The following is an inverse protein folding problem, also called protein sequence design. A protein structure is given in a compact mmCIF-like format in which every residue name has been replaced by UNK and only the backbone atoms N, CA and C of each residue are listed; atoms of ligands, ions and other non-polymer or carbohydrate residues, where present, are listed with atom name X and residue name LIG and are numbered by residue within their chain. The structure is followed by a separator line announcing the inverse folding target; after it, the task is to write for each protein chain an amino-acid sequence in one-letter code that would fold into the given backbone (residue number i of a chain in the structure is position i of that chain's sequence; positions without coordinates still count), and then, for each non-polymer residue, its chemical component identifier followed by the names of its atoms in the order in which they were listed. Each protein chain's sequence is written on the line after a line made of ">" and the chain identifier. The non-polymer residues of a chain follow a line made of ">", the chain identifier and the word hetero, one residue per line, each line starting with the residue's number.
data_IF_315600931471
#
_entry.id   IF_315600931471
#
_cell.length_a   1.000
_cell.length_b   1.000
_cell.length_c   1.000
_cell.angle_alpha   90.00
_cell.angle_beta   90.00
_cell.angle_gamma   90.00
#
_symmetry.space_group_name_H-M   'P 1'
#
loop_
_entity.id
_entity.type
_entity.pdbx_description
1 polymer ?
#
# COMPACT_ATOMS: atom_id res chain seq x y z
N UNK A 1 16.39 -30.37 36.40
CA UNK A 1 15.00 -30.08 36.66
C UNK A 1 15.00 -29.49 35.22
N UNK A 2 14.49 -29.93 34.20
CA UNK A 2 14.71 -29.49 32.37
C UNK A 2 13.69 -29.64 31.92
N UNK A 3 12.61 -28.90 31.65
CA UNK A 3 11.23 -28.19 30.69
C UNK A 3 11.21 -27.38 29.64
N UNK A 4 11.95 -28.25 28.25
CA UNK A 4 11.73 -27.67 27.27
C UNK A 4 10.76 -27.91 26.64
N UNK A 5 9.81 -26.99 26.14
CA UNK A 5 8.64 -26.27 25.54
C UNK A 5 9.08 -26.36 24.65
N UNK A 6 8.67 -27.21 23.64
CA UNK A 6 8.12 -26.78 21.88
C UNK A 6 7.34 -26.42 21.42
N UNK A 7 7.14 -25.14 20.55
CA UNK A 7 6.62 -24.32 19.53
C UNK A 7 5.40 -25.42 19.10
N UNK A 8 4.45 -25.31 18.87
CA UNK A 8 2.63 -25.60 19.00
C UNK A 8 2.59 -25.21 17.31
N UNK A 9 2.57 -26.28 16.34
CA UNK A 9 1.91 -26.30 14.87
C UNK A 9 0.43 -26.18 15.32
N UNK A 10 -0.20 -25.79 14.24
CA UNK A 10 -1.73 -25.93 14.05
C UNK A 10 -1.59 -25.01 12.41
N UNK A 11 -1.33 -25.21 11.46
CA UNK A 11 -1.47 -25.35 10.05
C UNK A 11 -2.41 -26.42 9.55
N UNK A 12 -3.59 -26.36 10.36
CA UNK A 12 -4.60 -27.11 9.27
C UNK A 12 -5.86 -27.28 8.82
N UNK A 13 -6.41 -26.75 8.01
CA UNK A 13 -7.55 -26.72 7.46
C UNK A 13 -7.76 -27.69 5.85
N UNK A 14 -7.41 -28.60 5.97
CA UNK A 14 -8.17 -29.67 4.60
C UNK A 14 -7.65 -29.18 3.70
N UNK A 15 -7.05 -30.04 2.56
CA UNK A 15 -7.40 -30.19 1.32
C UNK A 15 -8.33 -31.22 0.93
N UNK A 16 -9.36 -30.87 -0.37
CA UNK A 16 -10.32 -32.10 -0.18
C UNK A 16 -9.84 -32.31 -1.85
N UNK A 17 -9.86 -33.60 -2.14
CA UNK A 17 -10.21 -34.32 -3.62
C UNK A 17 -10.06 -33.66 -4.47
N UNK A 18 -9.59 -34.21 -5.46
CA UNK A 18 -9.14 -34.24 -7.01
C UNK A 18 -10.24 -35.02 -7.80
N UNK A 19 -11.67 -35.45 -8.62
CA UNK A 19 -11.35 -35.67 -10.05
C UNK A 19 -12.55 -35.65 -10.59
N UNK A 20 -12.40 -35.14 -11.92
CA UNK A 20 -12.97 -35.48 -13.18
C UNK A 20 -14.40 -35.97 -13.31
N UNK A 21 -15.51 -34.92 -13.80
CA UNK A 21 -16.78 -36.00 -14.09
C UNK A 21 -16.63 -35.28 -16.03
N UNK A 22 -16.61 -36.22 -16.63
CA UNK A 22 -16.73 -35.50 -18.20
C UNK A 22 -18.04 -36.91 -19.26
N UNK A 23 -19.05 -36.24 -19.71
CA UNK A 23 -19.86 -36.63 -20.61
C UNK A 23 -20.63 -35.35 -21.42
N UNK A 24 -20.87 -35.97 -22.47
CA UNK A 24 -21.39 -34.86 -23.38
C UNK A 24 -23.05 -34.21 -23.58
N UNK A 25 -23.59 -33.73 -23.44
CA UNK A 25 -25.03 -33.26 -23.90
C UNK A 25 -24.97 -31.76 -24.75
N UNK A 26 -25.54 -31.35 -25.33
CA UNK A 26 -26.54 -30.56 -26.14
C UNK A 26 -25.52 -29.29 -26.65
N UNK A 27 -25.58 -29.47 -28.51
CA UNK A 27 -25.80 -27.90 -29.08
C UNK A 27 -26.91 -27.48 -29.04
N UNK A 28 -27.33 -26.00 -29.12
CA UNK A 28 -28.08 -25.24 -29.65
C UNK A 28 -29.21 -24.85 -28.51
N UNK A 29 -29.28 -23.12 -28.18
CA UNK A 29 -30.15 -22.63 -28.38
C UNK A 29 -29.80 -20.79 -28.66
N UNK A 30 -30.78 -20.24 -29.31
CA UNK A 30 -29.95 -19.09 -30.34
C UNK A 30 -30.33 -17.60 -29.60
N UNK A 31 -29.91 -16.67 -30.00
CA UNK A 31 -29.77 -15.71 -29.82
C UNK A 31 -30.97 -15.16 -29.41
N UNK A 32 -30.94 -13.56 -28.46
CA UNK A 32 -31.39 -12.47 -28.39
C UNK A 32 -29.98 -11.30 -28.24
N UNK A 33 -30.64 -10.36 -28.95
CA UNK A 33 -29.92 -9.20 -29.26
C UNK A 33 -29.96 -7.83 -28.41
N UNK A 34 -29.12 -7.99 -26.93
CA UNK A 34 -29.31 -6.94 -26.16
C UNK A 34 -28.77 -6.01 -26.27
N UNK A 35 -28.83 -4.58 -27.45
CA UNK A 35 -27.90 -3.56 -27.25
C UNK A 35 -28.18 -2.77 -25.86
N UNK A 36 -27.06 -2.99 -25.28
CA UNK A 36 -26.37 -1.98 -24.25
C UNK A 36 -25.39 -1.41 -24.53
N UNK A 37 -25.80 0.01 -24.45
CA UNK A 37 -24.91 1.39 -24.88
C UNK A 37 -23.43 1.15 -24.31
N UNK A 38 -22.23 1.31 -25.01
CA UNK A 38 -20.97 1.61 -24.86
C UNK A 38 -20.58 3.16 -24.36
N UNK A 39 -20.94 2.73 -23.04
CA UNK A 39 -20.23 4.09 -22.01
C UNK A 39 -19.08 3.96 -21.93
N UNK A 40 -18.76 5.73 -22.69
CA UNK A 40 -17.16 6.20 -22.94
C UNK A 40 -16.38 6.84 -22.01
N UNK A 41 -16.34 5.23 -20.49
CA UNK A 41 -15.17 5.89 -19.46
C UNK A 41 -13.93 6.76 -19.98
N UNK A 42 -13.63 7.86 -20.05
CA UNK A 42 -12.67 8.48 -20.10
C UNK A 42 -11.72 8.31 -19.11
N UNK A 43 -10.14 7.45 -19.46
CA UNK A 43 -9.34 7.77 -18.33
C UNK A 43 -9.14 9.45 -17.63
N UNK A 44 -9.59 9.79 -16.38
CA UNK A 44 -8.90 10.47 -16.03
C UNK A 44 -7.30 10.38 -15.16
N UNK A 45 -6.51 10.37 -15.94
CA UNK A 45 -5.21 10.23 -15.68
C UNK A 45 -4.59 11.41 -14.75
N UNK A 46 -4.24 11.55 -14.02
CA UNK A 46 -3.96 12.34 -12.98
C UNK A 46 -2.71 12.73 -13.40
N UNK A 47 -3.11 13.82 -13.69
CA UNK A 47 -1.20 14.54 -14.72
C UNK A 47 -0.35 14.99 -13.55
N UNK A 48 0.21 14.03 -13.25
CA UNK A 48 1.25 14.50 -12.26
C UNK A 48 2.23 15.88 -12.80
N UNK A 49 2.14 17.15 -12.35
CA UNK A 49 2.84 17.76 -12.79
C UNK A 49 4.60 18.27 -12.39
N UNK A 50 5.50 17.21 -13.03
CA UNK A 50 6.86 17.53 -12.67
C UNK A 50 7.44 18.73 -13.09
N UNK A 51 7.66 19.45 -11.87
CA UNK A 51 8.27 20.82 -11.31
C UNK A 51 10.01 20.33 -11.90
N UNK A 52 10.32 20.12 -13.25
CA UNK A 52 12.12 20.07 -12.88
C UNK A 52 12.67 21.13 -12.54
N UNK A 53 13.71 21.68 -11.55
CA UNK A 53 14.38 22.36 -10.90
C UNK A 53 16.01 22.72 -11.42
N UNK A 54 15.75 23.52 -13.12
CA UNK A 54 17.22 23.12 -13.55
C UNK A 54 18.15 24.36 -12.76
N UNK A 55 19.05 23.92 -12.00
CA UNK A 55 19.69 24.82 -11.56
C UNK A 55 20.98 24.62 -12.19
N UNK A 56 21.13 25.56 -13.05
CA UNK A 56 22.16 25.71 -14.33
C UNK A 56 23.47 26.72 -13.65
N UNK A 57 24.69 26.04 -13.49
CA UNK A 57 25.67 26.49 -13.21
C UNK A 57 26.34 27.63 -14.49
N UNK A 58 26.76 28.59 -14.00
CA UNK A 58 27.29 29.60 -15.53
C UNK A 58 28.67 29.71 -14.35
N UNK A 59 29.98 30.10 -14.74
CA UNK A 59 31.44 30.62 -14.73
C UNK A 59 31.82 31.09 -15.67
N UNK A 60 32.81 32.10 -15.48
CA UNK A 60 33.38 32.72 -16.34
C UNK A 60 32.74 34.37 -16.75
N UNK A 61 33.26 35.56 -16.91
CA UNK A 61 34.86 35.90 -16.76
C UNK A 61 34.85 37.28 -15.86
N UNK A 62 36.05 37.95 -16.00
CA UNK A 62 36.62 38.87 -15.24
C UNK A 62 36.62 40.44 -16.36
N UNK A 63 36.74 41.73 -15.25
CA UNK A 63 37.61 43.07 -15.92
C UNK A 63 37.23 43.96 -14.75
N UNK A 64 38.24 44.81 -14.43
CA UNK A 64 37.88 45.62 -13.34
C UNK A 64 39.13 47.05 -13.90
N UNK A 65 38.80 48.57 -13.40
CA UNK A 65 38.47 48.60 -12.34
C UNK A 65 37.71 49.95 -12.55
N UNK A 66 37.73 51.22 -12.19
CA UNK A 66 38.23 52.18 -11.28
C UNK A 66 38.28 53.08 -9.85
N UNK A 67 37.63 54.05 -9.36
CA UNK A 67 38.58 54.74 -8.33
C UNK A 67 37.05 55.15 -7.35
N UNK A 68 37.64 55.50 -6.25
CA UNK A 68 37.27 56.29 -4.92
C UNK A 68 36.50 57.33 -5.46
N UNK A 69 35.88 58.28 -4.29
CA UNK A 69 36.42 58.08 -2.36
C UNK A 69 35.10 58.14 -2.03
N UNK A 70 35.30 58.25 -0.54
CA UNK A 70 34.90 58.06 0.90
C UNK A 70 33.80 58.62 1.61
N UNK A 71 32.58 58.47 2.61
CA UNK A 71 32.59 59.12 3.73
C UNK A 71 33.14 57.84 4.42
N UNK A 72 32.96 58.61 5.93
CA UNK A 72 33.51 57.72 6.96
C UNK A 72 31.89 57.69 7.73
N UNK A 73 31.81 56.60 9.00
CA UNK A 73 31.72 57.42 10.17
C UNK A 73 32.05 55.72 11.62
N UNK A 74 32.08 55.96 12.38
CA UNK A 74 32.44 55.31 13.97
C UNK A 74 33.01 53.93 14.09
N UNK A 75 33.98 53.81 14.71
CA UNK A 75 34.06 53.00 15.85
C UNK A 75 33.65 52.35 16.88
N UNK A 76 33.63 51.16 17.64
CA UNK A 76 34.25 51.03 19.01
C UNK A 76 34.54 49.46 19.33
N UNK A 77 35.54 49.14 19.97
CA UNK A 77 36.34 47.89 20.01
C UNK A 77 35.09 47.01 20.88
N UNK A 78 35.46 45.51 20.72
CA UNK A 78 35.17 44.44 21.52
C UNK A 78 35.91 43.18 21.65
N UNK A 79 36.74 42.88 22.16
CA UNK A 79 37.56 41.54 22.15
C UNK A 79 36.84 40.54 23.06
N UNK A 80 36.63 39.27 22.46
CA UNK A 80 37.12 37.89 23.22
C UNK A 80 36.61 36.85 22.08
N UNK A 81 37.70 36.31 21.86
CA UNK A 81 37.79 34.97 21.48
C UNK A 81 37.34 33.61 22.28
N UNK A 82 35.55 33.65 21.96
CA UNK A 82 35.73 31.83 22.58
C UNK A 82 35.61 31.23 21.48
N UNK A 83 35.98 30.09 21.34
CA UNK A 83 35.68 29.08 20.68
C UNK A 83 34.70 28.51 21.52
N UNK A 84 33.49 28.05 20.56
CA UNK A 84 32.53 27.21 21.58
C UNK A 84 33.35 25.99 21.28
N UNK A 85 32.92 24.62 22.44
CA UNK A 85 33.56 23.15 22.85
C UNK A 85 32.60 22.69 21.60
N UNK A 86 33.59 22.37 20.88
CA UNK A 86 33.24 21.39 19.65
C UNK A 86 33.36 20.19 20.05
N UNK A 87 31.19 20.28 19.94
CA UNK A 87 30.79 18.98 20.20
C UNK A 87 31.03 18.09 18.78
N UNK A 88 31.80 17.45 19.12
CA UNK A 88 32.30 15.48 18.04
C UNK A 88 31.44 14.94 18.63
N UNK A 89 29.76 15.22 19.19
CA UNK A 89 29.29 13.80 19.74
C UNK A 89 29.48 13.00 18.34
N UNK A 90 29.53 11.91 18.32
CA UNK A 90 29.49 11.26 17.15
C UNK A 90 27.79 10.70 17.20
N UNK A 91 27.28 11.81 16.76
CA UNK A 91 25.40 11.14 16.68
C UNK A 91 25.49 9.95 15.39
N UNK A 92 25.70 8.75 16.33
CA UNK A 92 25.57 7.54 15.75
C UNK A 92 24.41 7.04 15.72
N UNK A 93 23.85 6.49 14.18
CA UNK A 93 22.59 6.21 13.70
C UNK A 93 21.78 5.12 14.68
N UNK A 94 21.88 5.28 16.08
CA UNK A 94 21.13 4.54 16.71
C UNK A 94 19.41 4.63 16.15
N UNK A 95 19.07 3.92 15.34
CA UNK A 95 18.19 3.62 13.76
C UNK A 95 17.15 2.50 15.25
N UNK A 96 16.67 3.23 16.31
CA UNK A 96 16.26 2.24 17.29
C UNK A 96 14.90 1.84 16.77
N UNK A 97 14.82 0.70 16.98
CA UNK A 97 13.42 -0.10 16.22
C UNK A 97 11.78 -0.14 16.68
N UNK A 98 11.97 1.42 16.71
CA UNK A 98 10.50 1.87 16.40
C UNK A 98 9.45 1.82 15.25
N UNK A 99 8.16 1.49 15.04
CA UNK A 99 7.98 1.16 14.15
C UNK A 99 7.73 2.68 13.68
N UNK A 100 6.93 3.03 12.41
CA UNK A 100 6.39 4.53 11.85
C UNK A 100 5.06 4.52 12.11
N UNK A 101 4.42 5.69 11.37
CA UNK A 101 3.56 5.82 12.28
C UNK A 101 2.38 4.62 10.84
N UNK A 102 2.44 4.84 10.41
CA UNK A 102 2.03 4.18 8.53
C UNK A 102 2.32 2.97 8.97
N UNK A 103 3.51 2.48 9.65
CA UNK A 103 3.61 1.05 9.87
C UNK A 103 2.20 0.84 10.89
N UNK A 104 2.28 1.33 11.87
CA UNK A 104 1.10 1.33 12.66
C UNK A 104 -0.26 1.20 12.54
N UNK A 105 -0.72 2.19 11.24
CA UNK A 105 -1.79 2.31 10.37
C UNK A 105 -1.89 0.88 9.67
N UNK A 106 -1.44 0.97 9.06
CA UNK A 106 -1.66 -0.39 8.28
C UNK A 106 -1.63 -2.11 8.90
N UNK A 107 -0.99 -1.99 10.15
CA UNK A 107 -1.06 -2.93 11.31
C UNK A 107 -3.25 -2.90 12.10
N UNK A 108 -3.44 -1.68 12.32
CA UNK A 108 -4.32 -1.55 12.30
C UNK A 108 -5.89 -2.12 11.47
N UNK A 109 -5.56 -1.24 10.18
CA UNK A 109 -5.98 -1.12 9.05
C UNK A 109 -6.20 -2.96 8.60
N UNK A 110 -5.46 -3.70 8.95
CA UNK A 110 -5.13 -5.19 8.34
C UNK A 110 -5.60 -6.02 9.52
N UNK A 111 -5.85 -5.37 10.77
CA UNK A 111 -6.48 -6.19 11.82
C UNK A 111 -8.17 -5.87 11.86
N UNK A 112 -8.50 -4.92 11.79
CA UNK A 112 -10.06 -4.05 11.54
C UNK A 112 -10.58 -5.07 10.17
N UNK A 113 -10.23 -5.53 9.17
CA UNK A 113 -10.18 -6.67 8.54
C UNK A 113 -11.16 -7.81 9.19
N UNK A 114 -10.66 -8.44 9.86
CA UNK A 114 -11.34 -9.46 10.67
C UNK A 114 -12.76 -9.07 11.29
N UNK A 115 -12.92 -8.01 11.62
CA UNK A 115 -14.56 -7.55 12.21
C UNK A 115 -15.20 -6.78 10.98
N UNK A 116 -14.93 -6.52 10.02
CA UNK A 116 -15.52 -6.04 8.44
C UNK A 116 -17.14 -7.02 8.45
N UNK A 117 -16.98 -8.41 8.50
CA UNK A 117 -18.27 -9.38 8.50
C UNK A 117 -19.23 -8.88 9.32
N UNK A 118 -18.80 -8.28 10.72
CA UNK A 118 -20.03 -8.17 11.52
C UNK A 118 -20.12 -6.63 12.07
N UNK A 119 -18.94 -5.62 11.62
CA UNK A 119 -19.14 -3.93 12.07
C UNK A 119 -19.38 -3.51 10.51
N UNK A 120 -19.31 -4.02 9.14
CA UNK A 120 -19.26 -3.32 8.07
C UNK A 120 -17.91 -2.54 7.99
N UNK A 121 -17.99 -1.80 6.88
CA UNK A 121 -17.09 -0.81 6.24
C UNK A 121 -17.32 0.42 7.18
N UNK A 122 -16.60 0.80 8.54
CA UNK A 122 -16.89 1.60 9.49
C UNK A 122 -15.63 1.79 10.07
N UNK A 123 -15.84 3.00 11.14
CA UNK A 123 -14.97 3.45 11.71
C UNK A 123 -14.98 2.15 13.69
N UNK A 124 -16.02 1.36 13.66
CA UNK A 124 -16.58 0.52 14.58
C UNK A 124 -15.42 -0.04 14.29
N UNK A 125 -15.51 -1.21 13.04
CA UNK A 125 -14.61 -2.41 12.73
C UNK A 125 -12.88 -1.90 13.15
N UNK A 126 -12.41 -0.57 12.58
CA UNK A 126 -11.26 -0.03 13.39
C UNK A 126 -10.92 -0.44 14.42
N UNK A 127 -11.70 0.17 15.13
CA UNK A 127 -12.06 0.49 16.83
C UNK A 127 -11.99 -1.06 17.33
N UNK A 128 -12.83 -2.38 16.67
CA UNK A 128 -11.86 -3.55 17.12
C UNK A 128 -10.99 -3.91 16.73
N UNK A 129 -10.43 -3.69 15.56
CA UNK A 129 -8.97 -3.77 14.68
C UNK A 129 -8.04 -2.90 16.02
N UNK A 130 -8.14 -1.95 16.64
CA UNK A 130 -6.92 -1.28 17.40
C UNK A 130 -7.30 -2.52 18.46
N UNK A 131 -8.11 -2.44 19.31
CA UNK A 131 -8.40 -3.36 20.60
C UNK A 131 -7.69 -4.82 20.43
N UNK A 132 -7.75 -5.42 18.91
CA UNK A 132 -7.39 -6.79 18.65
C UNK A 132 -5.91 -6.68 18.97
N UNK A 133 -4.94 -5.53 18.94
CA UNK A 133 -3.52 -5.04 18.99
C UNK A 133 -3.31 -4.32 20.41
N UNK A 134 -4.48 -4.56 21.69
CA UNK A 134 -3.98 -4.31 22.39
C UNK A 134 -3.92 -2.81 22.88
N UNK A 135 -4.54 -2.24 21.67
CA UNK A 135 -4.55 -0.37 21.81
C UNK A 135 -5.83 -0.18 22.33
N UNK A 136 -6.07 1.47 22.62
CA UNK A 136 -7.25 1.81 22.63
C UNK A 136 -8.09 1.95 21.43
N UNK A 137 -9.32 1.65 21.45
CA UNK A 137 -10.29 2.36 20.57
C UNK A 137 -9.96 3.78 20.10
N UNK A 138 -9.25 4.34 20.60
CA UNK A 138 -9.27 5.51 20.31
C UNK A 138 -8.46 6.12 19.44
N UNK A 139 -7.80 4.89 19.05
CA UNK A 139 -6.67 5.28 17.94
C UNK A 139 -7.41 4.94 16.39
N UNK A 140 -8.81 4.41 16.83
CA UNK A 140 -10.02 4.52 15.52
C UNK A 140 -9.72 5.81 15.14
N UNK A 141 -9.47 6.92 15.54
CA UNK A 141 -9.17 8.36 15.29
C UNK A 141 -8.34 9.05 14.75
N UNK A 142 -7.37 8.30 14.71
CA UNK A 142 -6.34 8.11 12.97
C UNK A 142 -6.93 7.98 11.85
N UNK A 143 -7.72 8.19 11.39
CA UNK A 143 -8.67 7.59 10.20
C UNK A 143 -9.75 8.68 10.14
N UNK A 144 -9.44 9.71 9.49
CA UNK A 144 -10.30 10.93 9.15
C UNK A 144 -11.75 10.24 8.68
N UNK A 145 -11.43 9.29 7.51
CA UNK A 145 -12.56 9.20 6.83
C UNK A 145 -12.77 7.51 7.28
N UNK A 146 -12.45 6.79 8.17
CA UNK A 146 -13.04 5.67 8.44
C UNK A 146 -13.06 4.44 7.52
N UNK A 147 -14.30 3.72 7.29
CA UNK A 147 -14.61 3.02 6.84
C UNK A 147 -14.28 2.99 5.31
N UNK A 148 -13.52 4.13 4.45
CA UNK A 148 -13.57 3.99 3.32
C UNK A 148 -11.69 3.77 3.20
N UNK A 149 -11.08 4.16 4.20
CA UNK A 149 -9.63 4.13 4.44
C UNK A 149 -9.48 2.82 4.93
N UNK A 150 -10.15 1.81 5.14
CA UNK A 150 -10.30 0.37 5.35
C UNK A 150 -10.90 -0.08 3.98
N UNK A 151 -11.60 0.47 3.32
CA UNK A 151 -12.09 0.15 1.85
C UNK A 151 -10.25 -0.27 1.18
N UNK A 152 -10.48 1.37 1.14
CA UNK A 152 -8.92 1.41 0.04
C UNK A 152 -7.45 0.48 0.56
N UNK A 153 -7.15 0.49 1.92
CA UNK A 153 -6.26 -0.73 1.99
C UNK A 153 -6.68 -2.03 2.06
N UNK A 154 -7.93 -2.73 2.13
CA UNK A 154 -8.29 -3.50 1.68
C UNK A 154 -8.06 -3.63 0.36
N UNK A 155 -8.55 -2.76 -0.62
CA UNK A 155 -8.07 -2.95 -2.36
C UNK A 155 -6.71 -3.03 -2.50
N UNK A 156 -5.80 -2.15 -1.67
CA UNK A 156 -4.61 -2.30 -2.15
C UNK A 156 -3.93 -3.79 -1.41
N UNK A 157 -4.20 -4.39 -0.79
CA UNK A 157 -4.12 -5.50 0.03
C UNK A 157 -4.12 -6.83 -1.31
N UNK A 158 -5.47 -6.73 -1.92
CA UNK A 158 -5.65 -7.36 -2.53
C UNK A 158 -5.11 -7.55 -4.11
N UNK A 159 -4.50 -6.31 -4.46
CA UNK A 159 -3.75 -5.64 -5.49
C UNK A 159 -2.15 -5.86 -5.06
N UNK A 160 -1.82 -6.12 -4.22
CA UNK A 160 -0.47 -6.62 -3.65
C UNK A 160 -0.21 -8.10 -3.34
N UNK A 161 -1.32 -9.02 -3.30
CA UNK A 161 -1.43 -10.29 -3.12
C UNK A 161 -1.76 -10.73 -4.54
N UNK A 162 -2.73 -10.10 -5.47
CA UNK A 162 -2.87 -10.46 -6.91
C UNK A 162 -1.23 -10.20 -7.30
N UNK A 163 -0.29 -9.67 -7.29
CA UNK A 163 1.13 -9.71 -7.62
C UNK A 163 2.08 -10.43 -7.07
N UNK A 164 1.69 -10.97 -5.90
CA UNK A 164 2.65 -11.53 -5.52
C UNK A 164 2.38 -13.39 -6.11
N UNK A 165 1.26 -13.70 -6.16
CA UNK A 165 0.31 -14.57 -6.94
C UNK A 165 0.92 -15.16 -8.06
N UNK A 166 1.00 -13.57 -9.10
CA UNK A 166 1.46 -14.13 -10.74
C UNK A 166 2.77 -13.80 -10.75
N UNK A 167 3.29 -13.20 -9.53
CA UNK A 167 4.87 -13.46 -9.68
C UNK A 167 5.68 -14.89 -9.28
N UNK A 168 4.95 -15.66 -8.12
CA UNK A 168 4.52 -16.71 -8.08
C UNK A 168 4.30 -17.64 -9.48
N UNK A 169 3.64 -17.66 -9.91
CA UNK A 169 2.99 -18.34 -11.30
C UNK A 169 4.30 -18.37 -11.85
N UNK A 170 4.44 -16.83 -12.27
CA UNK A 170 5.67 -16.83 -13.23
C UNK A 170 7.30 -17.40 -12.98
N UNK A 171 7.15 -17.40 -12.30
CA UNK A 171 8.52 -18.00 -11.33
C UNK A 171 9.05 -19.52 -11.43
N UNK A 172 7.23 -20.03 -11.88
CA UNK A 172 7.41 -21.77 -11.59
C UNK A 172 7.26 -21.77 -13.23
N UNK A 173 6.88 -21.26 -14.44
CA UNK A 173 7.23 -21.03 -15.69
C UNK A 173 8.60 -20.64 -15.85
N UNK A 174 9.19 -19.75 -15.28
CA UNK A 174 10.65 -19.62 -15.55
C UNK A 174 11.37 -20.76 -15.34
N UNK A 175 11.23 -21.70 -14.20
CA UNK A 175 11.66 -22.82 -13.81
C UNK A 175 11.46 -24.43 -14.51
N UNK A 176 10.52 -23.86 -15.76
CA UNK A 176 10.24 -25.27 -16.21
C UNK A 176 8.72 -26.01 -15.59
N UNK A 177 8.24 -25.72 -14.34
CA UNK A 177 7.77 -26.02 -13.62
C UNK A 177 6.25 -26.09 -13.78
N UNK A 178 5.99 -25.28 -14.88
CA UNK A 178 4.89 -25.33 -15.50
C UNK A 178 4.82 -24.66 -17.08
N UNK A 179 3.65 -25.14 -17.41
CA UNK A 179 3.58 -24.60 -18.92
C UNK A 179 2.96 -23.08 -18.81
N UNK A 180 3.29 -22.21 -19.77
CA UNK A 180 3.01 -20.88 -20.08
C UNK A 180 1.11 -21.08 -20.93
N UNK A 181 0.59 -20.75 -19.41
CA UNK A 181 -1.34 -20.83 -20.23
C UNK A 181 -1.19 -19.77 -21.55
N UNK A 182 -2.37 -19.52 -22.20
CA UNK A 182 -2.84 -18.79 -23.14
C UNK A 182 -3.17 -17.65 -22.52
N UNK A 183 -2.84 -16.75 -23.11
CA UNK A 183 -3.86 -15.28 -22.66
C UNK A 183 -5.11 -14.93 -22.06
N UNK A 184 -5.75 -15.84 -22.72
CA UNK A 184 -7.04 -16.02 -22.14
C UNK A 184 -7.90 -16.81 -21.27
N UNK A 185 -6.45 -17.96 -20.90
CA UNK A 185 -7.20 -18.47 -19.74
C UNK A 185 -6.35 -17.76 -18.68
N UNK A 186 -5.43 -17.35 -18.15
CA UNK A 186 -4.16 -16.30 -17.40
C UNK A 186 -4.93 -15.36 -17.19
N UNK A 187 -5.88 -14.63 -17.83
CA UNK A 187 -6.67 -13.59 -17.59
C UNK A 187 -7.77 -13.92 -16.98
N UNK A 188 -8.41 -14.91 -17.02
CA UNK A 188 -9.46 -15.30 -15.95
C UNK A 188 -9.48 -15.96 -15.13
N UNK A 189 -7.90 -16.39 -15.31
CA UNK A 189 -7.48 -17.47 -13.17
C UNK A 189 -6.81 -16.14 -12.70
N UNK A 190 -6.65 -15.05 -12.92
CA UNK A 190 -6.06 -13.84 -12.03
C UNK A 190 -7.20 -12.74 -12.15
N UNK A 191 -8.27 -12.99 -13.08
CA UNK A 191 -9.42 -12.12 -12.41
C UNK A 191 -10.29 -13.09 -11.38
N UNK A 192 -10.26 -13.86 -11.49
CA UNK A 192 -11.22 -15.25 -10.27
C UNK A 192 -10.20 -15.30 -9.23
N UNK A 193 -8.94 -15.08 -9.15
CA UNK A 193 -8.36 -15.05 -7.90
C UNK A 193 -8.52 -13.83 -6.82
N UNK A 194 -8.16 -12.41 -7.76
CA UNK A 194 -8.67 -11.41 -7.39
C UNK A 194 -10.19 -11.09 -6.78
N UNK A 195 -10.97 -11.74 -7.62
CA UNK A 195 -12.60 -11.88 -7.06
C UNK A 195 -12.48 -12.90 -6.03
N UNK A 196 -12.42 -13.95 -5.98
CA UNK A 196 -12.51 -15.12 -4.84
C UNK A 196 -11.73 -14.01 -3.22
N UNK A 197 -10.88 -13.60 -2.99
CA UNK A 197 -10.39 -12.36 -2.12
C UNK A 197 -11.80 -11.78 -1.95
N UNK A 198 -12.67 -10.95 -2.15
CA UNK A 198 -14.12 -10.90 -2.00
C UNK A 198 -14.69 -11.79 -0.89
N UNK A 199 -14.88 -13.02 -1.26
CA UNK A 199 -15.79 -13.98 -0.26
C UNK A 199 -16.20 -13.75 0.81
N UNK A 200 -14.91 -13.11 1.72
CA UNK A 200 -15.67 -13.53 3.53
C UNK A 200 -16.21 -12.00 3.62
N UNK A 201 -16.37 -10.82 2.55
CA UNK A 201 -17.12 -9.91 2.12
C UNK A 201 -17.87 -9.49 2.24
N UNK A 202 -18.65 -9.93 1.00
CA UNK A 202 -19.52 -10.34 -0.08
C UNK A 202 -20.78 -9.72 0.43
N UNK A 203 -21.23 -10.23 1.64
CA UNK A 203 -22.42 -9.84 2.67
C UNK A 203 -22.72 -8.13 3.12
N UNK A 204 -21.06 -7.35 2.61
CA UNK A 204 -20.91 -6.23 3.68
C UNK A 204 -20.96 -5.40 2.46
N UNK A 205 -20.14 -6.17 1.28
CA UNK A 205 -19.58 -5.12 0.31
C UNK A 205 -20.67 -4.44 -0.81
N UNK A 206 -22.12 -4.71 -0.68
CA UNK A 206 -23.11 -3.96 -1.38
C UNK A 206 -23.49 -1.94 -0.82
N UNK A 207 -22.62 -2.13 0.40
CA UNK A 207 -22.53 -1.00 1.03
C UNK A 207 -21.37 -0.20 0.59
N UNK A 208 -20.65 -0.51 0.50
CA UNK A 208 -19.44 -0.18 -0.53
C UNK A 208 -20.41 0.54 -1.95
N UNK A 209 -20.28 -0.37 -2.82
CA UNK A 209 -21.18 0.26 -3.81
C UNK A 209 -22.31 0.94 -3.98
N UNK A 210 -22.87 1.32 -2.92
CA UNK A 210 -23.52 2.59 -2.70
C UNK A 210 -23.25 3.54 -1.90
N UNK A 211 -22.06 3.77 -1.46
CA UNK A 211 -21.33 4.84 -0.92
C UNK A 211 -20.76 5.37 -2.11
N UNK A 212 -20.87 6.30 -2.71
CA UNK A 212 -20.54 7.56 -3.53
C UNK A 212 -19.08 7.82 -3.21
N UNK A 213 -17.69 7.20 -3.37
CA UNK A 213 -16.41 7.44 -2.66
C UNK A 213 -16.11 8.09 -4.32
#
# INVERSE_FOLDING_TARGET
>A
MSLSLLPLPACEMAAVALRSLSVAGGRRFLLLCGRRQAARIQPLWYSARTLWVTSAVRSGDQKTPPPFPDVSHSDSAGEQSTSPPRYTDQGGEESEGYESEEQLQERILSAALTFVPEYGWSSEAIAEGAKSLDLSAAAAGMFENGGSELVLHFVALCNRNLTELLEQEHKLVQLGSAEKKPTAQFLRDAVEARLRMYIPYVGQWPQVDSASL
#
